data_IF_396869075064
#
_entry.id   IF_396869075064
#
_cell.length_a   1.000
_cell.length_b   1.000
_cell.length_c   1.000
_cell.angle_alpha   90.00
_cell.angle_beta   90.00
_cell.angle_gamma   90.00
#
_symmetry.space_group_name_H-M   'P 1'
#
loop_
_entity.id
_entity.type
_entity.pdbx_description
1 polymer ?
#
# COMPACT_ATOMS: atom_id res chain seq x y z
N UNK A 1 -16.08 12.09 8.53
CA UNK A 1 -15.70 13.86 7.78
C UNK A 1 -16.54 14.03 6.86
N UNK A 2 -17.19 15.70 7.26
CA UNK A 2 -17.87 16.13 6.07
C UNK A 2 -17.40 15.28 4.86
N UNK A 3 -18.28 15.23 3.95
CA UNK A 3 -18.33 15.07 2.27
C UNK A 3 -17.55 15.93 1.59
N UNK A 4 -17.78 17.30 2.19
CA UNK A 4 -17.53 18.53 1.39
C UNK A 4 -16.15 18.61 1.73
N UNK A 5 -15.25 18.60 3.32
CA UNK A 5 -13.86 18.52 3.21
C UNK A 5 -13.16 17.24 2.67
N UNK A 6 -13.77 16.09 2.72
CA UNK A 6 -13.28 14.97 2.01
C UNK A 6 -12.82 15.30 0.59
N UNK A 7 -14.10 15.97 -0.20
CA UNK A 7 -14.14 16.10 -2.04
C UNK A 7 -13.55 17.58 -1.52
N UNK A 8 -12.74 18.56 -1.58
CA UNK A 8 -11.70 19.22 -1.14
C UNK A 8 -10.30 18.94 -1.08
N UNK A 9 -10.04 18.10 -0.48
CA UNK A 9 -8.78 17.04 -0.09
C UNK A 9 -8.73 16.51 -1.10
N UNK A 10 -9.53 15.75 -1.84
CA UNK A 10 -9.43 14.97 -3.11
C UNK A 10 -9.36 16.02 -4.42
N UNK A 11 -10.22 16.62 -4.64
CA UNK A 11 -10.17 17.94 -5.55
C UNK A 11 -7.59 18.37 -5.18
N UNK A 12 -7.61 18.75 -4.25
CA UNK A 12 -6.18 19.21 -4.21
C UNK A 12 -5.17 18.21 -4.32
N UNK A 13 -5.17 17.22 -4.55
CA UNK A 13 -4.61 15.65 -4.47
C UNK A 13 -4.47 15.72 -6.32
N UNK A 14 -5.30 16.20 -6.67
CA UNK A 14 -5.27 15.99 -8.09
C UNK A 14 -4.41 16.92 -9.25
N UNK A 15 -4.16 18.20 -8.27
CA UNK A 15 -3.79 19.63 -8.98
C UNK A 15 -2.05 19.29 -9.29
N UNK A 16 -1.57 19.53 -10.23
CA UNK A 16 -0.30 19.63 -11.03
C UNK A 16 0.56 20.25 -10.70
N UNK A 17 -0.56 21.73 -10.03
CA UNK A 17 0.20 23.02 -10.26
C UNK A 17 0.53 23.46 -8.60
N UNK A 18 -0.33 22.79 -7.39
CA UNK A 18 -0.58 22.71 -6.15
C UNK A 18 0.88 21.23 -5.79
N UNK A 19 1.42 20.33 -6.85
CA UNK A 19 1.87 19.37 -6.60
C UNK A 19 3.17 19.85 -6.51
N UNK A 20 3.42 20.54 -7.84
CA UNK A 20 5.03 21.53 -8.32
C UNK A 20 4.97 21.95 -7.23
N UNK A 21 4.19 23.07 -7.00
CA UNK A 21 4.47 24.28 -5.74
C UNK A 21 5.28 23.39 -4.33
N UNK A 22 4.06 22.24 -4.12
CA UNK A 22 4.52 21.89 -2.74
C UNK A 22 5.98 21.22 -2.66
N UNK A 23 6.15 20.53 -3.79
CA UNK A 23 7.54 20.05 -3.84
C UNK A 23 8.93 20.83 -4.30
N UNK A 24 8.48 22.31 -4.11
CA UNK A 24 9.59 23.27 -3.77
C UNK A 24 9.66 23.58 -2.44
N UNK A 25 8.37 23.58 -1.39
CA UNK A 25 8.82 23.58 0.12
C UNK A 25 9.35 22.36 0.49
N UNK A 26 9.41 21.35 -0.41
CA UNK A 26 9.97 19.69 0.58
C UNK A 26 8.63 19.55 1.91
N UNK A 27 9.24 18.85 2.71
CA UNK A 27 8.30 17.69 3.61
C UNK A 27 7.71 18.72 4.46
N UNK A 28 7.95 20.24 4.70
CA UNK A 28 7.47 20.89 5.40
C UNK A 28 5.92 21.10 6.04
N UNK A 29 5.04 21.86 6.69
CA UNK A 29 3.74 21.52 7.32
C UNK A 29 2.92 20.12 7.30
N UNK A 30 4.03 19.63 8.20
CA UNK A 30 3.82 18.07 8.44
C UNK A 30 3.95 17.04 7.39
N UNK A 31 4.10 16.84 6.54
CA UNK A 31 4.53 15.84 5.41
C UNK A 31 5.34 14.75 5.83
N UNK A 32 6.50 15.35 6.81
CA UNK A 32 7.00 14.17 7.34
C UNK A 32 6.40 13.14 7.95
N UNK A 33 5.46 13.29 9.01
CA UNK A 33 4.86 12.27 9.63
C UNK A 33 4.01 11.36 8.95
N UNK A 34 3.98 11.26 7.73
CA UNK A 34 3.36 10.51 6.56
C UNK A 34 3.93 10.19 5.53
N UNK A 35 5.67 10.56 5.18
CA UNK A 35 5.70 10.65 4.53
C UNK A 35 7.68 10.16 5.07
N UNK A 36 8.69 9.55 4.47
CA UNK A 36 9.96 9.07 5.60
C UNK A 36 11.15 10.14 5.01
N UNK A 37 10.99 10.64 3.73
CA UNK A 37 12.00 11.64 3.13
C UNK A 37 11.68 11.72 1.72
N UNK A 38 12.30 12.56 1.01
CA UNK A 38 12.41 12.66 -0.77
C UNK A 38 13.30 11.97 -0.88
N UNK A 39 14.40 11.47 -0.28
CA UNK A 39 15.20 9.87 -0.95
C UNK A 39 14.80 9.07 -0.35
N UNK A 40 15.32 7.94 -0.98
CA UNK A 40 15.51 6.79 -0.18
C UNK A 40 16.68 6.71 0.86
N UNK A 41 17.91 7.41 0.88
CA UNK A 41 18.73 7.19 2.12
C UNK A 41 18.03 8.10 3.42
N UNK A 42 17.13 8.88 3.17
CA UNK A 42 16.62 9.57 4.70
C UNK A 42 15.38 8.26 4.86
N UNK A 43 14.69 7.76 3.85
CA UNK A 43 13.47 6.46 4.45
C UNK A 43 14.18 5.18 4.85
N UNK A 44 15.36 5.24 4.53
CA UNK A 44 16.37 3.85 5.34
C UNK A 44 16.65 4.22 7.00
N UNK A 45 16.69 5.56 7.10
CA UNK A 45 16.50 5.97 8.42
C UNK A 45 15.65 5.87 9.32
N UNK A 46 14.57 6.03 8.83
CA UNK A 46 12.87 5.57 9.16
C UNK A 46 12.78 4.03 9.28
N UNK A 47 13.08 3.60 8.42
CA UNK A 47 12.83 1.94 8.17
C UNK A 47 13.96 1.25 9.46
N UNK A 48 15.13 1.40 9.74
CA UNK A 48 15.69 0.96 10.82
C UNK A 48 15.26 1.19 12.04
N UNK A 49 14.45 2.34 12.51
CA UNK A 49 13.78 3.10 13.63
C UNK A 49 12.33 2.37 13.87
N UNK A 50 12.00 1.60 13.07
CA UNK A 50 10.93 0.88 12.84
C UNK A 50 11.08 -0.66 12.78
N UNK A 51 11.80 -1.19 12.00
CA UNK A 51 12.67 -2.42 12.52
C UNK A 51 13.13 -2.65 14.01
N UNK A 52 13.77 -1.51 15.01
CA UNK A 52 13.53 -1.40 15.83
C UNK A 52 12.71 -1.98 17.24
N UNK A 53 11.80 -1.79 16.52
CA UNK A 53 10.60 -1.41 17.26
C UNK A 53 9.89 -2.79 17.28
N UNK A 54 10.41 -3.88 15.99
CA UNK A 54 9.45 -5.17 15.49
C UNK A 54 8.89 -4.91 14.68
N UNK A 55 8.35 -3.71 14.13
CA UNK A 55 7.68 -3.10 12.73
C UNK A 55 8.72 -3.56 11.43
N UNK A 56 8.07 -4.85 10.92
CA UNK A 56 8.06 -4.61 9.80
C UNK A 56 7.94 -3.46 8.31
N UNK A 57 8.43 -3.51 7.22
CA UNK A 57 8.09 -1.82 6.36
C UNK A 57 7.63 -2.56 4.80
N UNK A 58 6.66 -1.91 4.14
CA UNK A 58 6.62 -2.09 2.83
C UNK A 58 7.07 -0.70 2.65
N UNK A 59 8.36 -0.40 1.62
CA UNK A 59 8.46 1.00 1.30
C UNK A 59 7.65 1.57 -0.07
N UNK A 60 7.32 2.39 -0.60
CA UNK A 60 6.80 2.70 -1.62
C UNK A 60 7.62 3.95 -2.33
N UNK A 61 7.70 3.91 -3.40
CA UNK A 61 8.60 5.02 -4.08
C UNK A 61 7.35 6.00 -4.68
N UNK A 62 7.06 7.42 -4.26
CA UNK A 62 5.94 8.54 -4.62
C UNK A 62 6.21 8.63 -5.99
N UNK A 63 5.91 8.14 -7.18
CA UNK A 63 6.36 8.92 -8.60
C UNK A 63 5.02 8.49 -9.13
N UNK A 64 3.73 9.18 -8.68
CA UNK A 64 2.21 9.15 -9.65
C UNK A 64 2.44 10.24 -10.57
N UNK A 65 1.38 9.89 -11.97
CA UNK A 65 1.25 10.42 -13.25
C UNK A 65 2.37 10.14 -14.68
N UNK A 66 3.50 8.84 -14.21
CA UNK A 66 4.37 8.33 -15.58
C UNK A 66 3.54 8.87 -16.33
N UNK A 67 3.98 9.72 -17.76
CA UNK A 67 3.71 10.04 -18.81
C UNK A 67 5.05 9.99 -19.77
N UNK A 68 5.93 9.56 -18.95
CA UNK A 68 7.23 9.51 -20.42
C UNK A 68 7.40 8.30 -20.07
N UNK A 69 8.66 7.73 -20.53
CA UNK A 69 9.17 6.32 -20.92
C UNK A 69 10.75 6.60 -19.79
N UNK A 70 11.08 8.11 -20.05
CA UNK A 70 12.02 8.30 -18.91
C UNK A 70 11.56 8.56 -17.53
N UNK A 71 10.16 8.74 -17.26
CA UNK A 71 9.74 8.69 -15.69
C UNK A 71 9.36 7.34 -15.45
N UNK A 72 9.33 6.31 -16.37
CA UNK A 72 9.06 4.67 -15.93
C UNK A 72 10.49 4.38 -15.71
N UNK A 73 11.26 4.68 -16.39
CA UNK A 73 12.55 3.90 -16.53
C UNK A 73 13.34 4.86 -14.67
N UNK A 74 12.84 5.96 -14.62
CA UNK A 74 13.11 6.09 -13.17
C UNK A 74 12.74 5.97 -12.14
N UNK A 75 11.50 5.73 -12.19
CA UNK A 75 10.58 4.53 -11.36
C UNK A 75 10.84 3.19 -10.87
N UNK A 76 11.67 2.51 -12.03
CA UNK A 76 12.02 1.51 -11.96
C UNK A 76 13.61 1.04 -11.48
N UNK A 77 14.22 2.48 -11.66
CA UNK A 77 15.73 2.99 -10.79
C UNK A 77 15.17 2.80 -9.59
N UNK A 78 14.34 3.27 -9.41
CA UNK A 78 14.01 3.84 -7.31
C UNK A 78 13.86 2.75 -6.71
N UNK A 79 12.68 1.49 -8.02
CA UNK A 79 12.59 -0.06 -6.96
C UNK A 79 14.04 -0.70 -7.07
N UNK A 80 14.46 -0.73 -8.09
CA UNK A 80 15.67 -1.37 -7.86
C UNK A 80 16.80 -1.25 -6.62
N UNK A 81 16.97 0.04 -6.49
CA UNK A 81 18.17 0.99 -5.43
C UNK A 81 17.07 0.74 -4.12
N UNK A 82 15.62 0.74 -4.27
CA UNK A 82 15.17 0.18 -2.68
C UNK A 82 15.49 -1.13 -2.55
N UNK A 83 15.72 -2.04 -3.68
CA UNK A 83 15.65 -3.40 -3.21
C UNK A 83 17.25 -3.89 -2.93
N UNK A 84 18.07 -3.09 -3.51
CA UNK A 84 19.49 -2.86 -3.02
C UNK A 84 19.76 -2.34 -1.95
N UNK A 85 19.29 -1.33 -1.48
CA UNK A 85 19.31 -0.84 -0.04
C UNK A 85 18.75 -1.89 1.41
N UNK A 86 17.42 -2.44 0.72
CA UNK A 86 16.79 -3.36 1.92
C UNK A 86 17.97 -4.23 2.40
N UNK A 87 18.77 -5.06 0.70
CA UNK A 87 19.18 -5.97 1.10
C UNK A 87 20.62 -5.35 1.60
N UNK A 88 21.38 -4.54 1.63
CA UNK A 88 22.99 -3.95 2.03
C UNK A 88 22.46 -3.27 3.35
N UNK A 89 21.71 -3.05 3.75
CA UNK A 89 21.22 -2.28 5.03
C UNK A 89 20.53 -3.42 6.02
N UNK A 90 20.31 -4.72 6.04
CA UNK A 90 19.52 -5.53 6.27
C UNK A 90 17.95 -5.26 6.63
N UNK A 91 17.51 -4.71 6.34
CA UNK A 91 16.09 -4.03 6.20
C UNK A 91 14.99 -5.34 6.64
N UNK A 92 14.41 -5.44 7.86
CA UNK A 92 13.12 -5.71 7.19
C UNK A 92 12.28 -5.52 6.35
N UNK A 93 12.34 -5.20 5.37
CA UNK A 93 11.28 -4.30 4.43
C UNK A 93 11.07 -5.40 3.29
N UNK A 94 9.82 -5.01 2.85
CA UNK A 94 9.68 -5.27 1.30
C UNK A 94 9.41 -4.36 0.51
N UNK A 95 8.90 -4.17 -0.77
CA UNK A 95 8.54 -3.27 -1.80
C UNK A 95 7.48 -2.98 -2.17
N UNK A 96 6.75 -1.86 -2.64
CA UNK A 96 4.78 -1.52 -3.10
C UNK A 96 5.04 -0.74 -4.02
N UNK A 97 4.88 -1.33 -5.34
CA UNK A 97 4.80 -0.16 -6.38
C UNK A 97 3.49 -0.41 -7.27
N UNK A 98 3.06 0.88 -7.96
CA UNK A 98 2.05 0.61 -9.04
C UNK A 98 2.17 0.66 -10.45
N UNK A 99 1.16 -0.10 -11.13
CA UNK A 99 1.90 -0.92 -12.55
C UNK A 99 1.60 -0.07 -13.70
N UNK A 100 1.10 1.33 -12.86
CA UNK A 100 1.05 2.86 -13.85
C UNK A 100 2.30 3.29 -13.94
N UNK A 101 3.11 3.63 -13.02
CA UNK A 101 4.60 3.73 -12.89
C UNK A 101 5.56 3.01 -13.67
N UNK A 102 5.09 1.93 -13.90
CA UNK A 102 5.62 0.48 -14.80
C UNK A 102 5.72 1.20 -15.85
N UNK A 103 4.82 1.75 -16.34
CA UNK A 103 4.17 2.22 -17.70
C UNK A 103 2.92 0.99 -18.32
N UNK A 104 2.00 0.58 -17.38
CA UNK A 104 1.03 0.06 -17.38
C UNK A 104 -0.41 0.68 -19.21
N UNK A 105 0.33 1.90 -18.52
CA UNK A 105 -1.03 2.97 -19.16
C UNK A 105 -0.23 3.18 -20.65
N UNK A 106 0.90 3.16 -20.85
CA UNK A 106 1.55 3.02 -21.61
C UNK A 106 1.35 1.47 -23.27
N UNK A 107 1.83 0.26 -22.55
CA UNK A 107 1.72 -0.75 -22.53
C UNK A 107 1.49 -1.95 -21.87
N UNK A 108 0.93 -2.78 -21.78
CA UNK A 108 1.13 -4.01 -20.90
C UNK A 108 2.37 -4.84 -21.07
N UNK A 109 3.30 -4.79 -22.04
CA UNK A 109 4.13 -5.64 -22.41
C UNK A 109 5.23 -5.21 -21.45
N UNK A 110 5.60 -3.44 -21.91
CA UNK A 110 6.62 -2.57 -21.29
C UNK A 110 6.43 -2.56 -19.61
N UNK A 111 5.02 -3.07 -18.91
CA UNK A 111 4.95 -3.12 -17.92
C UNK A 111 5.44 -4.73 -17.17
N UNK A 112 5.00 -5.50 -17.96
CA UNK A 112 5.89 -6.34 -17.81
C UNK A 112 7.44 -6.62 -18.17
N UNK A 113 7.71 -6.11 -18.95
CA UNK A 113 9.25 -6.21 -19.77
C UNK A 113 10.20 -5.28 -17.97
N UNK A 114 9.08 -4.60 -17.64
CA UNK A 114 9.76 -3.75 -16.15
C UNK A 114 10.08 -4.50 -14.94
N UNK A 115 8.69 -5.29 -15.13
CA UNK A 115 8.22 -5.72 -13.21
C UNK A 115 9.43 -7.02 -13.84
N UNK A 116 9.66 -7.64 -14.84
CA UNK A 116 10.63 -8.85 -14.71
C UNK A 116 11.73 -8.14 -14.49
N UNK A 117 12.59 -7.15 -14.58
CA UNK A 117 13.45 -6.48 -14.40
C UNK A 117 13.80 -6.25 -12.56
N UNK A 118 12.32 -5.87 -12.28
CA UNK A 118 12.65 -5.47 -11.02
C UNK A 118 12.71 -6.81 -10.21
N UNK A 119 11.77 -8.02 -10.60
CA UNK A 119 11.51 -9.22 -10.26
C UNK A 119 13.04 -9.92 -10.29
N UNK A 120 13.63 -9.87 -11.39
CA UNK A 120 14.91 -10.75 -11.37
C UNK A 120 16.16 -10.06 -10.31
N UNK A 121 16.06 -8.57 -9.96
CA UNK A 121 16.83 -7.96 -8.67
C UNK A 121 15.98 -8.38 -7.51
N UNK A 122 14.64 -8.63 -6.97
CA UNK A 122 14.61 -9.11 -6.14
C UNK A 122 14.52 -10.16 -5.28
N UNK A 123 14.57 -11.37 -6.37
CA UNK A 123 14.59 -12.67 -6.25
C UNK A 123 16.30 -13.11 -5.59
N UNK A 124 17.19 -12.05 -6.21
CA UNK A 124 18.92 -12.03 -5.92
C UNK A 124 18.56 -12.10 -4.24
N UNK A 125 17.83 -11.33 -3.42
CA UNK A 125 17.91 -10.68 -2.55
C UNK A 125 16.72 -11.00 -1.39
N UNK A 126 16.01 -11.93 -1.75
CA UNK A 126 14.80 -12.72 -1.05
C UNK A 126 13.92 -11.66 -0.98
N UNK A 127 13.99 -10.38 -1.69
CA UNK A 127 13.12 -8.79 -1.20
C UNK A 127 11.43 -9.01 -2.06
N UNK A 128 10.46 -8.91 -0.90
CA UNK A 128 8.91 -9.39 -1.44
C UNK A 128 8.72 -7.93 -2.48
N UNK A 129 7.99 -8.45 -3.40
CA UNK A 129 7.60 -7.16 -4.56
C UNK A 129 5.88 -7.43 -4.08
N UNK A 130 5.10 -5.85 -3.79
CA UNK A 130 3.36 -6.25 -4.02
C UNK A 130 3.31 -5.32 -5.42
N UNK A 131 2.56 -5.42 -5.95
CA UNK A 131 1.87 -4.35 -6.98
C UNK A 131 0.35 -4.08 -6.11
N UNK A 132 0.49 -2.57 -6.04
CA UNK A 132 -0.27 -2.47 -5.57
C UNK A 132 -1.55 -2.10 -6.80
N UNK A 133 -3.29 -2.65 -6.24
CA UNK A 133 -3.69 -2.14 -6.76
C UNK A 133 -4.52 -0.74 -6.97
N UNK A 134 -4.33 -0.10 -8.60
CA UNK A 134 -5.15 1.06 -8.48
C UNK A 134 -6.68 0.93 -8.72
N UNK A 135 -7.38 2.12 -9.50
CA UNK A 135 -8.24 2.04 -9.69
C UNK A 135 -9.09 1.10 -10.62
N UNK A 136 -10.66 1.21 -10.43
CA UNK A 136 -11.19 0.17 -10.92
C UNK A 136 -11.09 -0.68 -12.41
N UNK A 137 -10.37 0.48 -13.49
CA UNK A 137 -10.69 0.37 -15.11
C UNK A 137 -9.18 -0.57 -15.00
N UNK A 138 -8.39 -0.26 -13.76
CA UNK A 138 -6.75 -1.37 -13.90
C UNK A 138 -7.17 -2.63 -13.68
N UNK A 139 -8.23 -2.76 -12.62
CA UNK A 139 -7.97 -4.35 -11.84
C UNK A 139 -7.98 -5.32 -12.64
N UNK A 140 -8.26 -5.57 -13.53
CA UNK A 140 -8.36 -7.12 -15.00
C UNK A 140 -6.97 -6.89 -15.55
N UNK A 141 -6.22 -5.74 -15.66
CA UNK A 141 -4.62 -5.45 -16.26
C UNK A 141 -3.87 -5.94 -15.18
N UNK A 142 -4.59 -5.31 -14.11
CA UNK A 142 -3.15 -5.91 -12.81
C UNK A 142 -3.28 -7.20 -12.75
N UNK A 143 -4.56 -7.88 -12.54
CA UNK A 143 -5.01 -9.29 -12.17
C UNK A 143 -3.86 -10.12 -12.78
N UNK A 144 -4.12 -9.74 -14.37
CA UNK A 144 -3.93 -10.30 -15.85
C UNK A 144 -2.43 -10.70 -15.54
N UNK A 145 -2.04 -10.04 -15.52
CA UNK A 145 -0.17 -9.20 -15.18
C UNK A 145 0.21 -9.81 -13.68
N UNK A 146 -0.63 -9.94 -12.90
CA UNK A 146 0.30 -10.65 -11.68
C UNK A 146 -0.08 -12.19 -11.69
N UNK A 147 -1.01 -12.61 -12.57
CA UNK A 147 -1.19 -14.01 -12.34
C UNK A 147 0.75 -14.65 -13.39
N UNK A 148 0.35 -14.19 -14.31
CA UNK A 148 1.83 -14.28 -15.77
C UNK A 148 3.00 -14.01 -14.73
N UNK A 149 3.51 -13.38 -14.11
CA UNK A 149 4.21 -12.80 -13.15
C UNK A 149 4.57 -13.82 -11.74
N UNK A 150 3.12 -14.04 -11.00
CA UNK A 150 3.49 -15.21 -10.26
C UNK A 150 3.64 -16.55 -10.47
N UNK A 151 3.00 -17.23 -11.57
CA UNK A 151 3.50 -18.44 -12.24
C UNK A 151 5.03 -18.49 -12.57
N UNK A 152 5.84 -17.09 -12.96
CA UNK A 152 7.53 -16.84 -13.44
C UNK A 152 8.20 -17.02 -11.91
N UNK A 153 7.74 -16.10 -10.94
CA UNK A 153 7.94 -15.31 -9.66
C UNK A 153 7.35 -15.93 -8.50
N UNK A 154 8.35 -16.16 -6.86
CA UNK A 154 7.74 -16.53 -6.11
C UNK A 154 7.59 -15.07 -4.94
N UNK A 155 8.70 -14.70 -5.41
CA UNK A 155 8.50 -13.16 -4.32
C UNK A 155 7.59 -12.15 -4.65
N UNK A 156 6.47 -12.59 -5.11
CA UNK A 156 5.52 -11.31 -6.05
C UNK A 156 4.12 -11.47 -5.32
N UNK A 157 3.49 -10.46 -4.98
CA UNK A 157 1.63 -10.27 -4.34
C UNK A 157 1.26 -9.35 -4.97
N UNK A 158 0.41 -9.09 -4.85
CA UNK A 158 -0.99 -8.59 -5.30
C UNK A 158 -1.43 -7.82 -3.78
N UNK A 159 -2.89 -6.66 -4.03
CA UNK A 159 -3.44 -6.38 -3.14
C UNK A 159 -5.14 -6.44 -4.38
N UNK A 160 -6.01 -6.30 -3.42
CA UNK A 160 -7.46 -6.63 -3.42
C UNK A 160 -8.50 -5.68 -2.71
N UNK A 161 -9.20 -5.21 -3.00
CA UNK A 161 -9.87 -4.14 -2.51
C UNK A 161 -11.83 -4.57 -2.35
N UNK A 162 -11.90 -4.29 -1.27
CA UNK A 162 -12.97 -4.97 -0.16
C UNK A 162 -14.54 -4.14 -0.94
N UNK A 163 -14.42 -2.76 -1.42
CA UNK A 163 -15.08 -2.28 -2.05
C UNK A 163 -15.93 -2.48 -3.04
N UNK A 164 -14.80 -3.24 -4.22
CA UNK A 164 -15.55 -3.63 -5.40
C UNK A 164 -16.31 -5.14 -5.02
N UNK A 165 -17.25 -5.42 -6.19
CA UNK A 165 -18.32 -6.23 -6.18
C UNK A 165 -17.77 -7.71 -6.68
N UNK A 166 -16.97 -7.12 -7.45
CA UNK A 166 -16.01 -8.43 -8.15
C UNK A 166 -15.12 -8.86 -7.31
N UNK A 167 -14.44 -8.54 -6.23
CA UNK A 167 -13.22 -8.75 -5.55
C UNK A 167 -13.52 -10.20 -4.50
N UNK A 168 -14.37 -10.61 -4.38
CA UNK A 168 -14.33 -12.45 -4.07
C UNK A 168 -14.58 -13.21 -4.90
N UNK A 169 -14.82 -12.64 -6.27
CA UNK A 169 -14.51 -13.89 -7.35
C UNK A 169 -13.22 -13.69 -7.53
N UNK A 170 -12.54 -12.47 -7.20
CA UNK A 170 -11.07 -12.11 -7.75
C UNK A 170 -10.37 -12.76 -6.77
N UNK A 171 -10.40 -13.05 -5.43
CA UNK A 171 -9.84 -13.93 -4.52
C UNK A 171 -10.65 -15.31 -4.62
N UNK A 172 -11.34 -15.89 -5.05
CA UNK A 172 -11.35 -17.51 -5.19
C UNK A 172 -10.58 -17.59 -6.43
N UNK A 173 -10.67 -16.68 -7.67
CA UNK A 173 -9.55 -17.15 -9.00
C UNK A 173 -8.22 -16.99 -8.84
N UNK A 174 -7.73 -16.48 -7.76
CA UNK A 174 -6.30 -16.59 -7.45
C UNK A 174 -6.05 -17.32 -6.92
N UNK A 175 -6.94 -18.26 -6.01
CA UNK A 175 -6.28 -19.50 -5.20
C UNK A 175 -5.47 -20.11 -5.42
N UNK A 176 -6.03 -20.35 -7.32
CA UNK A 176 -4.73 -21.37 -7.71
C UNK A 176 -3.40 -21.37 -8.09
N UNK A 177 -3.16 -19.97 -7.77
CA UNK A 177 -1.70 -19.22 -7.52
C UNK A 177 -1.01 -19.05 -6.49
N UNK A 178 -1.40 -19.72 -5.24
CA UNK A 178 -1.04 -19.03 -3.81
C UNK A 178 -0.40 -18.09 -3.29
N UNK A 179 -1.60 -17.46 -3.91
CA UNK A 179 -0.80 -15.76 -3.35
C UNK A 179 -0.58 -15.29 -2.09
N UNK A 180 0.18 -14.60 -1.71
CA UNK A 180 0.29 -13.36 -0.85
C UNK A 180 -0.68 -12.09 -1.09
N UNK A 181 -1.68 -12.23 -0.54
CA UNK A 181 -2.70 -10.97 -1.01
C UNK A 181 -2.93 -10.15 0.34
N UNK A 182 -2.52 -8.62 0.11
CA UNK A 182 -2.52 -7.81 0.61
C UNK A 182 -4.34 -7.18 0.25
N UNK A 183 -5.48 -7.38 1.50
CA UNK A 183 -6.64 -6.91 1.57
C UNK A 183 -6.87 -5.53 2.13
N UNK A 184 -7.17 -4.68 1.37
CA UNK A 184 -8.09 -3.69 1.66
C UNK A 184 -9.28 -3.03 1.54
N UNK A 185 -9.55 -1.87 2.36
CA UNK A 185 -11.31 -1.31 1.69
C UNK A 185 -10.64 -0.52 0.36
N UNK A 186 -10.17 -0.26 -0.33
CA UNK A 186 -10.27 0.55 -1.21
C UNK A 186 -9.85 2.10 -1.31
N UNK A 187 -9.66 2.81 -2.03
CA UNK A 187 -8.76 4.00 -1.80
C UNK A 187 -9.70 4.84 -2.72
N UNK A 188 -9.87 4.67 -3.90
CA UNK A 188 -10.25 5.36 -5.12
C UNK A 188 -11.73 5.95 -5.01
N UNK A 189 -12.47 6.70 -5.51
CA UNK A 189 -13.74 7.27 -6.05
C UNK A 189 -14.52 6.59 -7.22
N UNK A 190 -15.07 5.56 -7.24
CA UNK A 190 -15.75 4.32 -7.84
C UNK A 190 -16.84 4.82 -8.05
N UNK A 191 -17.82 4.34 -9.39
CA UNK A 191 -18.96 4.66 -9.71
C UNK A 191 -19.81 3.27 -8.59
N UNK A 192 -21.18 3.69 -8.42
CA UNK A 192 -22.18 2.55 -7.60
C UNK A 192 -22.79 1.57 -8.33
N UNK A 193 -22.18 1.24 -9.27
CA UNK A 193 -22.95 -0.07 -10.75
C UNK A 193 -21.45 -0.86 -10.41
N UNK A 194 -20.20 -0.47 -9.67
CA UNK A 194 -18.59 -1.50 -9.80
C UNK A 194 -18.41 -1.23 -8.25
N UNK A 195 -18.77 -0.41 -7.41
CA UNK A 195 -18.53 -0.35 -5.84
C UNK A 195 -19.54 -0.02 -5.34
N UNK A 196 -19.69 -1.12 -3.67
CA UNK A 196 -20.50 -0.98 -2.74
C UNK A 196 -20.27 0.68 -2.60
N UNK A 197 -21.58 1.40 -2.57
CA UNK A 197 -22.11 2.87 -1.81
C UNK A 197 -21.78 2.84 -0.45
N UNK A 198 -22.44 2.12 0.14
CA UNK A 198 -22.77 1.58 2.00
C UNK A 198 -21.39 1.20 2.50
N UNK A 199 -21.17 1.67 3.57
CA UNK A 199 -20.01 1.69 4.38
C UNK A 199 -19.98 0.60 4.88
N UNK A 200 -21.48 -0.17 5.15
CA UNK A 200 -21.36 -1.25 5.87
C UNK A 200 -20.72 -2.93 4.69
N UNK A 201 -21.43 -2.39 4.28
CA UNK A 201 -21.32 -3.23 2.87
C UNK A 201 -19.88 -3.75 2.29
N UNK A 202 -19.04 -2.85 2.71
CA UNK A 202 -17.60 -2.98 2.05
C UNK A 202 -16.84 -3.29 3.48
N UNK A 203 -17.67 -3.04 4.44
CA UNK A 203 -16.57 -3.55 5.77
C UNK A 203 -17.28 -5.18 5.59
N UNK A 204 -18.65 -5.43 5.67
CA UNK A 204 -18.69 -7.09 5.45
C UNK A 204 -18.24 -7.64 4.60
N UNK A 205 -17.98 -7.24 3.27
CA UNK A 205 -16.88 -7.54 2.16
C UNK A 205 -15.81 -8.38 2.57
N UNK A 206 -14.97 -7.04 3.49
CA UNK A 206 -13.84 -6.95 3.80
C UNK A 206 -13.45 -7.78 4.65
N UNK A 207 -14.66 -8.47 5.52
CA UNK A 207 -14.84 -9.16 6.65
C UNK A 207 -14.70 -10.96 5.52
N UNK A 208 -14.98 -11.36 4.53
CA UNK A 208 -15.46 -12.09 3.89
C UNK A 208 -14.36 -12.45 3.10
N UNK A 209 -13.45 -11.57 2.65
CA UNK A 209 -12.31 -11.83 1.68
C UNK A 209 -11.48 -12.41 2.60
N UNK A 210 -11.20 -11.68 3.75
CA UNK A 210 -10.39 -11.61 4.85
C UNK A 210 -10.38 -13.25 5.09
N UNK A 211 -11.81 -13.53 5.34
CA UNK A 211 -11.76 -14.82 5.78
C UNK A 211 -11.52 -15.79 5.19
N UNK A 212 -12.46 -15.53 3.71
CA UNK A 212 -11.75 -16.73 2.31
C UNK A 212 -10.39 -17.16 2.22
N UNK A 213 -9.56 -15.65 2.41
CA UNK A 213 -8.33 -16.24 1.88
C UNK A 213 -7.38 -16.46 2.75
N UNK A 214 -7.94 -16.55 4.20
CA UNK A 214 -7.46 -17.09 5.36
C UNK A 214 -7.65 -18.95 5.18
N UNK A 215 -8.46 -19.00 4.57
CA UNK A 215 -9.10 -20.31 4.76
C UNK A 215 -8.80 -21.05 3.83
N UNK A 216 -8.26 -20.60 2.97
CA UNK A 216 -7.38 -20.76 1.53
C UNK A 216 -6.33 -21.58 2.04
N UNK A 217 -5.89 -20.74 3.07
CA UNK A 217 -4.07 -20.92 3.53
C UNK A 217 -3.11 -20.26 3.28
N UNK A 218 -3.22 -19.14 2.31
CA UNK A 218 -2.67 -18.77 1.73
C UNK A 218 -2.09 -17.25 2.85
N UNK A 219 -0.77 -16.36 2.70
CA UNK A 219 -0.33 -15.63 3.37
C UNK A 219 -1.16 -14.70 2.80
N UNK A 220 -1.89 -13.82 4.33
CA UNK A 220 -3.14 -12.82 4.10
C UNK A 220 -2.40 -11.35 5.40
N UNK A 221 -1.98 -10.34 4.15
CA UNK A 221 -1.89 -8.86 4.86
C UNK A 221 -3.27 -8.19 5.16
N UNK A 222 -3.79 -8.04 5.95
CA UNK A 222 -5.15 -7.30 6.40
C UNK A 222 -4.49 -6.14 6.82
N UNK A 223 -4.32 -4.86 5.76
CA UNK A 223 -4.17 -3.80 5.59
C UNK A 223 -5.36 -2.58 5.96
N UNK A 224 -5.71 -2.44 7.17
CA UNK A 224 -6.48 -2.19 7.98
C UNK A 224 -6.23 -0.97 9.22
N UNK A 225 -6.70 0.01 9.44
CA UNK A 225 -7.07 0.70 10.65
C UNK A 225 -7.83 0.82 11.78
N UNK A 226 -9.30 0.18 11.27
CA UNK A 226 -10.41 -0.34 11.55
C UNK A 226 -10.17 -1.20 13.02
N UNK A 227 -10.42 -0.65 14.24
CA UNK A 227 -10.32 -1.59 15.35
C UNK A 227 -11.38 -2.98 15.01
N UNK A 228 -12.36 -2.96 14.77
CA UNK A 228 -13.17 -3.84 14.17
C UNK A 228 -13.10 -4.91 13.44
N UNK A 229 -12.57 -4.58 11.84
CA UNK A 229 -11.58 -5.37 11.67
C UNK A 229 -10.93 -6.22 12.08
N UNK A 230 -9.75 -5.53 12.92
CA UNK A 230 -8.62 -6.14 13.44
C UNK A 230 -9.49 -6.90 14.82
N UNK A 231 -10.40 -6.63 15.38
CA UNK A 231 -10.77 -7.71 16.56
C UNK A 231 -11.47 -9.06 15.79
N UNK A 232 -11.96 -8.73 14.75
CA UNK A 232 -12.90 -10.01 13.40
C UNK A 232 -11.70 -10.50 13.67
N UNK A 233 -10.45 -10.22 12.90
CA UNK A 233 -9.34 -10.50 12.09
C UNK A 233 -8.96 -11.87 13.44
N UNK A 234 -8.32 -11.48 14.58
CA UNK A 234 -8.52 -12.06 15.82
C UNK A 234 -9.19 -13.14 16.53
N UNK A 235 -10.48 -13.20 15.98
CA UNK A 235 -11.23 -13.72 16.62
C UNK A 235 -11.75 -14.98 15.49
N UNK A 236 -11.45 -14.48 13.89
CA UNK A 236 -11.55 -15.95 13.01
C UNK A 236 -10.04 -16.81 13.54
N UNK A 237 -8.84 -15.86 13.25
CA UNK A 237 -7.81 -16.78 12.84
C UNK A 237 -7.54 -17.73 14.66
N UNK A 238 -7.92 -17.34 15.58
CA UNK A 238 -8.35 -18.03 16.76
C UNK A 238 -9.29 -18.79 16.86
N UNK A 239 -10.93 -18.69 16.35
CA UNK A 239 -12.09 -19.50 15.74
C UNK A 239 -11.51 -20.68 15.13
N UNK A 240 -10.56 -20.37 14.29
CA UNK A 240 -10.15 -21.81 12.84
C UNK A 240 -8.87 -22.03 13.30
N UNK A 241 -7.84 -21.58 13.95
CA UNK A 241 -6.90 -22.45 14.71
C UNK A 241 -5.70 -22.02 13.43
N UNK A 242 -5.96 -20.62 12.80
CA UNK A 242 -4.82 -20.52 12.18
C UNK A 242 -3.59 -19.83 12.55
N UNK A 243 -2.35 -20.10 11.89
CA UNK A 243 -1.53 -19.71 12.35
C UNK A 243 -0.88 -17.99 12.29
N UNK A 244 -0.36 -17.52 13.12
CA UNK A 244 0.11 -15.79 13.73
C UNK A 244 1.36 -16.30 12.31
N UNK A 245 1.47 -16.64 11.76
CA UNK A 245 3.18 -16.69 10.75
C UNK A 245 2.57 -16.72 9.12
N UNK A 246 1.06 -17.23 9.28
CA UNK A 246 0.06 -17.07 7.99
C UNK A 246 -0.43 -15.55 7.67
N UNK A 247 -0.25 -14.73 8.60
CA UNK A 247 -0.72 -13.18 8.75
C UNK A 247 0.29 -12.31 9.46
N UNK A 248 -0.43 -11.04 8.47
CA UNK A 248 0.18 -9.57 9.21
C UNK A 248 -1.10 -8.74 9.10
N UNK A 249 -0.91 -7.65 9.99
CA UNK A 249 -1.33 -6.85 10.30
C UNK A 249 -0.86 -5.41 9.48
N UNK A 250 -1.48 -4.63 8.19
CA UNK A 250 -0.61 -3.94 7.93
C UNK A 250 -1.54 -2.04 8.04
N UNK A 251 -0.54 -1.00 8.11
CA UNK A 251 -0.95 0.33 8.74
C UNK A 251 -0.08 1.26 8.02
N UNK A 252 -0.42 2.53 7.70
CA UNK A 252 0.18 3.47 6.83
C UNK A 252 0.95 4.20 7.74
N UNK A 253 2.23 4.55 7.25
CA UNK A 253 2.99 4.79 8.53
C UNK A 253 2.77 6.71 8.51
N UNK A 254 2.54 6.91 9.95
CA UNK A 254 2.20 8.31 10.93
C UNK A 254 1.01 7.92 11.10
N UNK A 255 -0.01 6.56 11.10
CA UNK A 255 -1.30 6.44 11.55
C UNK A 255 -1.55 5.35 12.23
N UNK A 256 -2.02 6.03 13.56
CA UNK A 256 -2.34 5.31 15.07
C UNK A 256 -0.77 4.50 15.20
N UNK A 257 0.23 5.24 15.46
CA UNK A 257 1.46 4.33 15.61
C UNK A 257 1.69 3.80 16.59
N UNK A 258 0.91 4.24 17.89
CA UNK A 258 0.55 3.35 19.39
C UNK A 258 0.18 2.01 19.11
N UNK A 259 -1.05 1.90 18.03
CA UNK A 259 -1.26 0.40 18.08
C UNK A 259 -0.45 -0.46 16.89
N UNK A 260 0.18 0.44 16.07
CA UNK A 260 1.09 -0.55 15.20
C UNK A 260 2.15 -1.43 16.62
N UNK A 261 2.65 -0.54 17.60
CA UNK A 261 3.55 -0.98 18.68
C UNK A 261 2.76 -2.24 19.34
N UNK A 262 1.51 -1.63 19.63
CA UNK A 262 0.72 -2.97 20.44
C UNK A 262 0.26 -3.88 19.98
N UNK A 263 0.49 -4.07 18.73
CA UNK A 263 0.07 -5.27 17.80
C UNK A 263 1.03 -6.11 17.89
N UNK A 264 2.51 -5.38 17.98
CA UNK A 264 3.82 -6.26 18.39
C UNK A 264 4.00 -6.87 19.60
N UNK A 265 3.59 -6.31 20.73
CA UNK A 265 3.46 -6.39 22.06
C UNK A 265 2.87 -7.81 21.99
N UNK A 266 1.65 -7.82 21.52
CA UNK A 266 0.15 -9.08 21.19
C UNK A 266 0.95 -10.09 20.19
N UNK A 267 2.17 -10.08 19.50
CA UNK A 267 2.63 -11.11 18.77
C UNK A 267 2.63 -11.52 17.71
N UNK A 268 1.80 -10.21 17.09
CA UNK A 268 1.44 -10.19 15.71
C UNK A 268 2.24 -9.53 14.78
N UNK A 269 2.32 -10.21 13.56
CA UNK A 269 3.12 -9.66 12.48
C UNK A 269 2.56 -8.41 12.12
N UNK A 270 3.24 -7.02 12.08
CA UNK A 270 3.10 -5.48 11.45
C UNK A 270 3.91 -4.68 10.82
N UNK A 271 3.16 -4.96 9.80
CA UNK A 271 3.83 -4.25 8.79
C UNK A 271 3.60 -2.94 8.21
N UNK A 272 3.93 -1.83 8.20
CA UNK A 272 4.09 -0.13 8.22
C UNK A 272 4.33 0.03 6.91
N UNK A 273 3.24 0.68 6.20
CA UNK A 273 3.64 1.22 4.69
C UNK A 273 4.01 2.72 4.70
N UNK A 274 5.41 2.66 3.98
CA UNK A 274 6.60 3.80 4.49
C UNK A 274 6.60 4.67 3.04
N UNK A 275 5.94 5.04 2.72
CA UNK A 275 5.94 5.83 1.50
C UNK A 275 7.16 7.08 1.28
N UNK A 276 7.89 7.32 0.41
CA UNK A 276 9.01 8.22 -0.05
C UNK A 276 9.05 9.05 -1.36
N UNK A 277 9.35 10.05 -1.44
CA UNK A 277 10.34 10.39 -2.75
C UNK A 277 9.28 12.05 -2.48
N UNK A 278 9.45 12.86 -3.93
CA UNK A 278 9.31 14.51 -4.36
C UNK A 278 7.72 14.21 -4.57
N UNK A 279 6.99 13.19 -5.01
CA UNK A 279 5.88 13.12 -5.02
C UNK A 279 4.62 13.05 -3.93
N UNK A 280 5.37 13.49 -2.56
CA UNK A 280 4.27 13.45 -1.74
C UNK A 280 3.10 13.98 -1.60
N UNK A 281 2.80 15.61 -2.39
CA UNK A 281 1.97 16.11 -1.92
C UNK A 281 0.45 15.60 -2.39
N UNK A 282 0.04 14.66 -3.30
CA UNK A 282 -1.14 14.01 -3.75
C UNK A 282 -1.20 12.96 -3.09
N UNK A 283 -0.16 12.13 -2.19
CA UNK A 283 -0.40 11.36 -1.51
C UNK A 283 -1.03 12.04 -0.08
N UNK A 284 -0.12 13.04 0.55
CA UNK A 284 -0.45 13.53 2.06
C UNK A 284 -1.73 14.33 1.26
N UNK A 285 -1.93 15.29 0.43
CA UNK A 285 -3.37 15.17 0.94
C UNK A 285 -4.92 14.33 0.45
N UNK A 286 -4.52 13.06 0.12
CA UNK A 286 -5.21 12.13 0.14
C UNK A 286 -5.66 11.41 1.78
N UNK A 287 -4.59 11.41 2.14
CA UNK A 287 -3.96 10.98 3.91
C UNK A 287 -4.98 11.98 4.95
N UNK A 288 -5.06 13.37 4.54
CA UNK A 288 -5.83 14.28 5.05
C UNK A 288 -7.67 13.93 4.95
N UNK A 289 -7.59 13.91 3.51
CA UNK A 289 -9.47 13.33 3.06
C UNK A 289 -9.76 12.31 3.63
N UNK A 290 -8.74 11.33 4.40
CA UNK A 290 -9.41 9.94 5.16
C UNK A 290 -10.28 10.45 6.49
N UNK A 291 -9.95 10.49 7.37
CA UNK A 291 -9.97 11.14 9.07
C UNK A 291 -9.78 12.74 8.98
N UNK A 292 -10.61 13.20 9.78
CA UNK A 292 -10.86 14.81 10.79
C UNK A 292 -9.83 15.11 11.61
N UNK A 293 -9.26 13.94 12.30
CA UNK A 293 -8.30 13.66 13.02
C UNK A 293 -6.73 13.88 12.62
N UNK A 294 -6.92 13.88 11.34
CA UNK A 294 -5.10 13.65 10.04
C UNK A 294 -5.20 15.67 10.19
N UNK A 295 -6.63 15.93 9.76
CA UNK A 295 -6.71 17.60 9.40
C UNK A 295 -6.34 18.50 10.55
N UNK A 296 -7.11 18.16 11.82
CA UNK A 296 -6.33 18.47 13.09
C UNK A 296 -5.16 18.30 13.40
N UNK A 297 -4.49 17.61 13.37
CA UNK A 297 -2.87 17.43 13.64
C UNK A 297 -2.29 18.39 12.58
N UNK A 298 -2.62 18.27 11.01
CA UNK A 298 -1.65 19.43 10.42
C UNK A 298 -1.65 20.78 10.84
N UNK A 299 -3.41 21.14 11.38
CA UNK A 299 -3.67 22.62 12.27
C UNK A 299 -2.92 23.06 13.01
N UNK A 300 -2.75 21.84 14.25
CA UNK A 300 -1.96 21.92 15.18
C UNK A 300 -0.18 21.79 15.18
N UNK A 301 -0.01 21.25 13.78
CA UNK A 301 1.56 21.17 13.53
C UNK A 301 2.21 22.92 12.85
N UNK A 302 0.92 23.51 12.07
CA UNK A 302 1.12 24.43 11.57
C UNK A 302 1.16 25.89 13.15
N UNK A 303 0.49 25.60 14.15
CA UNK A 303 1.04 26.50 15.05
C UNK A 303 1.62 26.29 16.41
N UNK A 304 2.33 25.74 16.12
CA UNK A 304 3.86 25.43 16.71
C UNK A 304 4.53 25.67 16.83
N UNK A 305 4.59 26.64 16.10
CA UNK A 305 5.92 27.30 15.87
C UNK A 305 5.97 28.87 16.34
#
# INVERSE_FOLDING_TARGET
>A
MEQTIRNFFLLLSKSKKLTKLAKRYGLRFGAARFVAGETIDEAVSVIKKLNEQGLKVTIDYLGEFVESEAEVNNAVAQCIKAIHLIHKERLDSEISLKLTSMGLDISEDLALHHMRHILNEAEKYSVFVTIDMEDYKRCSKTIKLFKQLKSEYDHVGTVLQAYLYRTESDVRELDAYAPKLRLVKGAYKEAADVAFPDKEDVDENFKNIIGLHLLNGHYTAVATHDERIIQYTKEFVKKHGISMNQFEFQMLYGIRPERQVQLVAEQYQMRVYVPYGTDWYGYFMRRLAERPANVAFVLKGIVKK
#
